data_IF_238914987520
#
_entry.id   IF_238914987520
#
_cell.length_a   1.000
_cell.length_b   1.000
_cell.length_c   1.000
_cell.angle_alpha   90.00
_cell.angle_beta   90.00
_cell.angle_gamma   90.00
#
_symmetry.space_group_name_H-M   'P 1'
#
loop_
_entity.id
_entity.type
_entity.pdbx_description
1 polymer ?
#
# COMPACT_ATOMS: atom_id res chain seq x y z
N UNK A 1 14.45 -27.48 -52.78
CA UNK A 1 13.99 -28.49 -53.29
C UNK A 1 12.67 -28.14 -53.33
N UNK A 2 11.24 -27.93 -54.17
CA UNK A 2 9.58 -28.37 -54.23
C UNK A 2 9.69 -29.26 -53.60
N UNK A 3 8.36 -29.64 -53.25
CA UNK A 3 6.97 -29.89 -53.61
C UNK A 3 5.56 -29.06 -52.09
N UNK A 4 5.05 -28.20 -52.93
CA UNK A 4 3.93 -27.85 -53.47
C UNK A 4 2.76 -29.14 -52.96
N UNK A 5 1.42 -28.28 -52.14
CA UNK A 5 -0.09 -28.72 -52.02
C UNK A 5 -0.73 -28.89 -51.77
N UNK A 6 -1.80 -27.31 -52.07
CA UNK A 6 -3.02 -27.28 -52.26
C UNK A 6 -4.18 -28.27 -51.49
N UNK A 7 -5.11 -27.25 -51.11
CA UNK A 7 -6.19 -26.39 -51.74
C UNK A 7 -7.42 -26.60 -50.59
N UNK A 8 -8.20 -25.50 -50.85
CA UNK A 8 -9.65 -25.44 -50.81
C UNK A 8 -10.00 -23.71 -49.94
N UNK A 9 -10.35 -22.93 -50.51
CA UNK A 9 -11.23 -21.95 -50.55
C UNK A 9 -12.28 -22.20 -50.61
N UNK A 10 -12.85 -21.64 -48.98
CA UNK A 10 -14.74 -21.36 -48.93
C UNK A 10 -15.17 -19.88 -48.60
N UNK A 11 -15.58 -19.32 -49.43
CA UNK A 11 -16.07 -18.27 -49.88
C UNK A 11 -16.96 -17.86 -48.87
N UNK A 12 -16.83 -17.14 -47.95
CA UNK A 12 -17.72 -16.34 -46.48
C UNK A 12 -18.07 -15.19 -46.95
N UNK A 13 -19.13 -14.68 -46.76
CA UNK A 13 -19.90 -13.43 -46.92
C UNK A 13 -19.20 -12.07 -46.92
N UNK A 14 -18.81 -10.85 -47.88
CA UNK A 14 -18.71 -9.88 -48.21
C UNK A 14 -19.79 -9.08 -47.33
N UNK A 15 -19.31 -8.61 -46.11
CA UNK A 15 -19.95 -7.09 -45.49
C UNK A 15 -19.11 -6.03 -45.62
N UNK A 16 -20.07 -5.22 -46.28
CA UNK A 16 -19.19 -3.98 -46.42
C UNK A 16 -18.78 -3.40 -45.46
N UNK A 17 -18.23 -2.09 -45.12
CA UNK A 17 -17.46 -1.07 -44.48
C UNK A 17 -18.16 -0.74 -43.58
N UNK A 18 -17.94 -0.79 -42.04
CA UNK A 18 -18.23 0.50 -40.82
C UNK A 18 -17.28 0.80 -40.33
N UNK A 19 -16.67 2.06 -40.47
CA UNK A 19 -15.91 3.14 -40.29
C UNK A 19 -15.73 2.78 -38.76
N UNK A 20 -14.74 2.21 -38.42
CA UNK A 20 -14.10 2.43 -36.66
C UNK A 20 -12.87 3.34 -36.81
N UNK A 21 -12.60 4.44 -35.96
CA UNK A 21 -11.17 5.26 -36.29
C UNK A 21 -10.16 4.36 -35.77
N UNK A 22 -9.11 4.38 -36.27
CA UNK A 22 -7.83 4.29 -35.28
C UNK A 22 -8.17 3.85 -33.94
N UNK A 23 -7.82 3.01 -33.69
CA UNK A 23 -7.39 2.64 -32.06
C UNK A 23 -5.71 2.11 -31.62
N UNK A 24 -4.60 2.81 -32.14
CA UNK A 24 -3.33 2.64 -31.96
C UNK A 24 -3.66 1.81 -30.41
N UNK A 25 -3.20 0.26 -30.09
CA UNK A 25 -2.59 0.32 -28.63
C UNK A 25 -1.82 1.08 -28.10
N UNK A 26 -2.05 1.33 -27.37
CA UNK A 26 -0.97 2.03 -25.97
C UNK A 26 -0.56 0.94 -25.68
N UNK A 27 1.33 1.05 -26.06
CA UNK A 27 1.83 0.51 -24.92
C UNK A 27 1.51 0.46 -23.32
N UNK A 28 1.12 -0.34 -22.82
CA UNK A 28 1.03 -0.54 -21.21
C UNK A 28 2.37 -0.22 -20.64
N UNK A 29 2.68 0.73 -19.85
CA UNK A 29 3.85 0.85 -19.27
C UNK A 29 3.89 0.06 -18.31
N UNK A 30 5.29 -1.19 -18.63
CA UNK A 30 5.83 -2.10 -17.39
C UNK A 30 5.68 -1.07 -16.19
N UNK A 31 4.72 -1.09 -15.23
CA UNK A 31 5.31 -0.79 -14.28
C UNK A 31 6.52 -1.36 -13.22
N UNK A 32 7.90 -1.08 -13.54
CA UNK A 32 9.16 -1.29 -13.02
C UNK A 32 8.03 -0.93 -11.71
N UNK A 33 8.37 -1.80 -10.37
CA UNK A 33 8.24 -1.81 -9.04
C UNK A 33 9.51 -0.35 -8.46
N UNK A 34 8.90 0.50 -8.66
CA UNK A 34 9.34 2.02 -7.88
C UNK A 34 9.78 1.50 -6.54
N UNK A 35 10.60 1.00 -6.29
CA UNK A 35 11.30 1.07 -5.19
C UNK A 35 11.37 1.88 -4.59
N UNK A 36 9.81 2.83 -4.39
CA UNK A 36 10.23 3.96 -4.00
C UNK A 36 10.67 4.30 -2.30
N UNK A 37 11.61 4.89 -2.18
CA UNK A 37 11.88 5.55 -1.23
C UNK A 37 11.23 6.57 -0.68
N UNK A 38 10.56 6.00 0.37
CA UNK A 38 8.82 6.54 0.29
C UNK A 38 8.68 8.07 0.48
N UNK A 39 8.53 8.97 -0.12
CA UNK A 39 8.45 10.27 0.00
C UNK A 39 6.68 10.53 0.89
N UNK A 40 6.19 9.48 1.07
CA UNK A 40 4.65 9.76 1.30
C UNK A 40 4.43 9.11 3.02
N UNK A 41 3.53 9.30 3.03
CA UNK A 41 2.41 8.83 4.56
C UNK A 41 2.94 7.13 4.40
N UNK A 42 3.50 6.43 5.47
CA UNK A 42 3.84 5.22 5.86
C UNK A 42 2.53 4.64 5.50
N UNK A 43 2.14 3.49 5.17
CA UNK A 43 1.08 2.66 5.26
C UNK A 43 0.57 2.45 6.40
N UNK A 44 -0.87 2.08 6.67
CA UNK A 44 -0.82 1.97 7.87
C UNK A 44 -0.70 0.28 8.24
N UNK A 45 -0.18 -0.95 7.25
CA UNK A 45 0.70 -1.53 7.51
C UNK A 45 1.70 -1.77 8.20
N UNK A 46 2.33 -1.01 6.71
CA UNK A 46 4.23 -0.44 7.59
C UNK A 46 3.73 -0.08 9.29
N UNK A 47 3.08 1.26 9.29
CA UNK A 47 2.71 1.57 10.91
C UNK A 47 2.41 0.39 11.72
N UNK A 48 1.72 0.05 11.11
CA UNK A 48 1.09 -1.35 12.25
C UNK A 48 2.36 -2.07 12.51
N UNK A 49 3.53 -2.68 11.69
CA UNK A 49 4.18 -3.63 12.13
C UNK A 49 6.10 -3.20 12.03
N UNK A 50 6.06 -1.43 11.95
CA UNK A 50 6.72 -0.72 12.66
C UNK A 50 6.70 -0.63 14.28
N UNK A 51 5.32 -0.34 14.68
CA UNK A 51 4.87 -0.26 15.78
C UNK A 51 5.04 -1.12 16.67
N UNK A 52 4.87 -2.64 15.84
CA UNK A 52 4.37 -3.98 16.87
C UNK A 52 5.89 -4.00 16.98
N UNK A 53 7.08 -3.90 15.68
CA UNK A 53 8.71 -4.31 16.02
C UNK A 53 9.12 -3.54 17.17
N UNK A 54 8.87 -2.29 17.05
CA UNK A 54 9.28 -1.71 18.58
C UNK A 54 8.60 -1.89 19.98
N UNK A 55 7.57 -2.19 19.61
CA UNK A 55 6.94 -3.04 21.25
C UNK A 55 7.34 -4.24 21.56
N UNK A 56 8.06 -5.25 20.63
CA UNK A 56 8.74 -6.32 20.65
C UNK A 56 9.84 -6.14 20.92
N UNK A 57 11.02 -4.64 21.06
CA UNK A 57 12.19 -4.83 20.99
C UNK A 57 12.00 -4.32 22.65
N UNK A 58 10.83 -3.06 22.56
CA UNK A 58 11.30 -2.94 24.18
C UNK A 58 10.74 -3.65 25.59
N UNK A 59 9.90 -5.15 24.93
CA UNK A 59 9.57 -6.45 25.74
C UNK A 59 8.02 -6.02 25.72
N UNK A 60 7.40 -5.36 24.96
CA UNK A 60 5.85 -5.20 25.63
C UNK A 60 5.27 -5.96 24.29
N UNK A 61 4.69 -6.92 24.92
CA UNK A 61 4.12 -8.12 24.05
C UNK A 61 2.80 -8.33 24.19
N UNK A 62 2.15 -7.60 24.93
CA UNK A 62 0.46 -7.50 25.72
C UNK A 62 -0.69 -7.35 24.13
N UNK A 63 -0.08 -7.43 23.54
CA UNK A 63 -1.04 -6.71 22.11
C UNK A 63 -0.78 -7.97 21.27
N UNK A 64 0.24 -8.76 21.27
CA UNK A 64 0.88 -9.71 20.20
C UNK A 64 -0.39 -11.28 19.88
N UNK A 65 -0.97 -11.60 20.66
CA UNK A 65 -1.90 -12.10 21.05
C UNK A 65 -3.16 -12.02 20.37
N UNK A 66 -3.33 -10.42 20.42
CA UNK A 66 -4.81 -9.28 19.81
C UNK A 66 -3.93 -9.13 18.40
N UNK A 67 -5.20 -10.11 17.38
CA UNK A 67 -4.70 -10.22 16.13
C UNK A 67 -5.35 -8.24 15.49
N UNK A 68 -6.37 -8.00 15.71
CA UNK A 68 -7.04 -6.65 15.38
C UNK A 68 -6.33 -5.31 15.87
N UNK A 69 -5.30 -5.31 17.05
CA UNK A 69 -4.64 -4.35 17.86
C UNK A 69 -3.56 -3.57 16.89
N UNK A 70 -2.87 -4.33 16.38
CA UNK A 70 -1.65 -3.85 15.60
C UNK A 70 -2.17 -3.26 14.25
N UNK A 71 -3.42 -3.92 13.53
CA UNK A 71 -4.24 -3.52 11.99
C UNK A 71 -4.69 -2.46 12.36
N UNK A 72 -5.63 -1.80 13.47
CA UNK A 72 -6.26 -1.22 14.06
C UNK A 72 -5.68 -0.23 14.69
N UNK A 73 -4.74 -0.09 15.28
CA UNK A 73 -3.36 0.96 15.49
C UNK A 73 -2.64 1.58 14.63
N UNK A 74 -2.32 1.17 13.58
CA UNK A 74 -1.69 1.12 12.34
C UNK A 74 -2.64 2.19 11.46
N UNK A 75 -3.98 1.59 11.43
CA UNK A 75 -5.11 2.51 10.61
C UNK A 75 -5.17 4.12 11.42
N UNK A 76 -5.45 3.92 12.62
CA UNK A 76 -5.66 5.35 13.49
C UNK A 76 -4.68 6.41 13.70
N UNK A 77 -3.26 5.65 13.55
CA UNK A 77 -2.40 6.74 12.98
C UNK A 77 -2.09 7.35 11.56
N UNK A 78 -2.59 6.22 10.77
CA UNK A 78 -2.71 6.78 9.13
C UNK A 78 -3.54 7.65 9.48
N UNK A 79 -4.60 7.74 9.93
CA UNK A 79 -6.01 8.63 9.83
C UNK A 79 -5.71 10.11 10.95
N UNK A 80 -4.65 10.01 11.46
CA UNK A 80 -3.92 11.09 12.39
C UNK A 80 -3.99 12.61 11.98
N UNK A 81 -3.81 13.61 12.34
CA UNK A 81 -3.23 14.85 11.89
C UNK A 81 -1.71 14.85 11.63
N UNK A 82 -0.93 13.64 12.65
CA UNK A 82 0.32 13.62 12.47
C UNK A 82 1.10 13.61 10.92
N UNK A 83 2.38 14.23 10.76
CA UNK A 83 2.54 14.55 9.62
C UNK A 83 3.20 13.38 8.97
N UNK A 84 3.77 13.11 7.91
CA UNK A 84 4.01 11.88 7.30
C UNK A 84 5.17 11.76 6.80
N UNK A 85 5.98 12.74 8.04
CA UNK A 85 7.68 12.49 8.34
C UNK A 85 7.74 11.91 10.00
N UNK A 86 6.86 12.69 10.45
CA UNK A 86 6.57 12.27 12.15
C UNK A 86 6.33 11.08 11.97
N UNK A 87 5.11 10.25 11.18
CA UNK A 87 4.83 9.03 11.46
C UNK A 87 6.08 8.18 10.62
N UNK A 88 6.58 8.60 9.76
CA UNK A 88 8.04 7.07 9.41
C UNK A 88 9.27 7.38 11.01
N UNK A 89 9.44 8.66 11.19
CA UNK A 89 10.14 8.67 12.67
C UNK A 89 9.81 7.83 13.67
N UNK A 90 8.84 7.71 13.62
CA UNK A 90 7.48 6.75 15.25
C UNK A 90 8.02 5.47 14.25
N UNK A 91 7.72 4.90 13.85
CA UNK A 91 7.71 3.65 13.28
C UNK A 91 9.48 3.17 13.14
N UNK A 92 10.34 4.02 12.67
CA UNK A 92 11.51 3.73 12.84
C UNK A 92 12.15 4.00 14.43
N UNK A 93 10.96 4.00 15.45
CA UNK A 93 11.67 4.34 16.77
C UNK A 93 12.52 5.37 16.96
N UNK A 94 12.12 6.50 16.71
CA UNK A 94 12.58 7.70 16.66
C UNK A 94 11.71 8.82 17.15
N UNK A 95 12.49 9.92 17.65
CA UNK A 95 11.70 11.21 17.97
C UNK A 95 10.80 11.74 16.65
N UNK A 96 9.60 11.71 16.40
CA UNK A 96 9.14 13.03 15.51
C UNK A 96 9.66 14.12 15.77
N UNK A 97 9.17 14.56 14.26
CA UNK A 97 9.58 16.47 14.61
C UNK A 97 9.04 16.72 16.16
N UNK A 98 10.00 17.84 16.39
CA UNK A 98 9.62 18.52 18.14
C UNK A 98 8.99 19.35 17.89
N UNK A 99 8.00 19.74 16.83
CA UNK A 99 6.51 20.70 16.82
C UNK A 99 5.54 20.16 17.09
N UNK A 100 5.54 18.42 16.49
CA UNK A 100 4.60 17.34 16.41
C UNK A 100 4.74 16.29 17.41
N UNK A 101 5.52 16.12 18.47
CA UNK A 101 6.18 15.58 19.97
C UNK A 101 4.53 15.26 20.18
N UNK A 102 4.19 16.30 20.68
CA UNK A 102 2.64 16.27 21.47
C UNK A 102 1.58 15.41 21.12
N UNK A 103 1.50 16.04 19.56
CA UNK A 103 0.26 15.43 18.72
C UNK A 103 0.67 14.00 18.45
N UNK A 104 1.87 13.56 18.09
CA UNK A 104 2.35 12.23 17.91
C UNK A 104 1.63 11.17 18.94
N UNK A 105 2.56 11.97 20.65
CA UNK A 105 2.45 11.02 21.37
C UNK A 105 0.72 10.85 21.91
N UNK A 106 -0.22 12.01 21.82
CA UNK A 106 -1.41 12.04 21.79
C UNK A 106 -2.17 11.20 20.71
N UNK A 107 -1.69 11.22 19.51
CA UNK A 107 -2.15 10.23 18.59
C UNK A 107 -1.73 8.62 18.90
N UNK A 108 -0.68 8.74 19.68
CA UNK A 108 -0.37 6.54 20.04
C UNK A 108 -0.89 6.73 21.04
N UNK A 109 -1.41 7.58 21.94
CA UNK A 109 -2.29 7.33 23.53
C UNK A 109 -3.71 6.66 22.94
N UNK A 110 -4.60 7.85 21.93
CA UNK A 110 -5.75 7.31 21.19
C UNK A 110 -5.79 6.60 20.26
N UNK A 111 -5.15 6.23 19.75
CA UNK A 111 -4.87 4.88 19.35
C UNK A 111 -5.31 3.55 19.96
N UNK A 112 -4.17 3.64 20.83
CA UNK A 112 -4.28 2.60 21.90
C UNK A 112 -5.17 2.04 22.80
N UNK A 113 -5.75 3.65 23.03
CA UNK A 113 -7.32 3.43 23.85
C UNK A 113 -8.48 2.95 23.02
N UNK A 114 -8.05 3.23 22.42
CA UNK A 114 -9.35 2.96 20.85
C UNK A 114 -9.35 1.58 20.23
N UNK A 115 -8.10 1.37 19.87
CA UNK A 115 -7.81 -0.52 19.85
C UNK A 115 -7.52 -1.73 20.38
N UNK A 116 -7.57 -0.95 22.06
CA UNK A 116 -7.68 -2.12 23.27
C UNK A 116 -8.75 -2.36 23.36
N UNK A 117 -9.24 -3.71 23.02
CA UNK A 117 -10.24 -4.58 23.65
C UNK A 117 -10.47 -4.43 25.42
N UNK A 118 -9.58 -4.18 25.72
CA UNK A 118 -9.98 -4.05 27.55
C UNK A 118 -9.01 -2.24 28.11
N UNK A 119 -9.09 -1.94 27.69
CA UNK A 119 -8.62 -0.32 27.86
C UNK A 119 -8.53 0.31 29.41
#
# INVERSE_FOLDING_TARGET
MVVVSLLASVQGPVVPPTDVPTSASPEEPSESPSAGTSEGRPSPEEIAEGFKALAQAEGLTTYDDMPDFYPCFGQHLYDSDVSDESLRLVVAGQDPLASERESAGQAIIDATLACDPHP
#
